data_IF_352199099267
#
_entry.id   IF_352199099267
#
_cell.length_a   1.000
_cell.length_b   1.000
_cell.length_c   1.000
_cell.angle_alpha   90.00
_cell.angle_beta   90.00
_cell.angle_gamma   90.00
#
_symmetry.space_group_name_H-M   'P 1'
#
loop_
_entity.id
_entity.type
_entity.pdbx_description
1 polymer ?
#
# COMPACT_ATOMS: atom_id res chain seq x y z
N UNK A 1 -8.01 -17.05 16.99
CA UNK A 1 -8.62 -16.46 15.52
C UNK A 1 -8.67 -15.54 14.64
N UNK A 2 -7.87 -15.12 14.49
CA UNK A 2 -7.63 -13.51 14.04
C UNK A 2 -7.05 -13.07 12.64
N UNK A 3 -6.96 -14.56 12.50
CA UNK A 3 -5.87 -14.43 10.51
C UNK A 3 -6.68 -15.21 9.82
N UNK A 4 -6.91 -16.50 10.18
CA UNK A 4 -7.53 -17.29 9.23
C UNK A 4 -8.73 -16.97 9.00
N UNK A 5 -9.92 -15.94 9.55
CA UNK A 5 -11.30 -15.34 9.65
C UNK A 5 -10.60 -14.02 9.05
N UNK A 6 -9.66 -13.40 8.68
CA UNK A 6 -9.54 -12.12 8.10
C UNK A 6 -9.07 -12.30 6.67
N UNK A 7 -8.63 -13.81 6.38
CA UNK A 7 -8.55 -14.36 5.08
C UNK A 7 -9.83 -14.79 4.22
N UNK A 8 -10.47 -15.72 5.16
CA UNK A 8 -12.25 -16.15 4.65
C UNK A 8 -12.40 -14.45 4.30
N UNK A 9 -12.95 -13.87 5.00
CA UNK A 9 -13.66 -12.54 4.81
C UNK A 9 -13.51 -11.78 3.55
N UNK A 10 -11.97 -11.73 3.47
CA UNK A 10 -10.96 -10.87 2.44
C UNK A 10 -11.30 -11.55 0.94
N UNK A 11 -11.38 -12.97 1.26
CA UNK A 11 -11.31 -13.71 -0.08
C UNK A 11 -13.30 -13.30 -0.87
N UNK A 12 -13.97 -13.27 0.05
CA UNK A 12 -15.22 -12.36 -0.41
C UNK A 12 -15.49 -11.28 -0.98
N UNK A 13 -14.42 -10.48 -0.53
CA UNK A 13 -14.81 -9.10 -0.63
C UNK A 13 -13.88 -8.51 -1.59
N UNK A 14 -12.92 -9.89 -1.98
CA UNK A 14 -11.92 -9.43 -3.29
C UNK A 14 -12.90 -9.17 -4.46
N UNK A 15 -14.09 -10.10 -4.85
CA UNK A 15 -14.99 -9.97 -5.88
C UNK A 15 -15.41 -8.91 -6.24
N UNK A 16 -15.57 -8.08 -5.33
CA UNK A 16 -16.27 -6.72 -5.92
C UNK A 16 -16.13 -5.42 -5.51
N UNK A 17 -14.84 -5.16 -5.77
CA UNK A 17 -14.52 -4.11 -6.00
C UNK A 17 -12.78 -4.12 -6.29
N UNK A 18 -12.53 -4.76 -7.43
CA UNK A 18 -11.28 -4.45 -8.21
C UNK A 18 -11.18 -3.13 -8.84
N UNK A 19 -10.32 -2.64 -7.79
CA UNK A 19 -9.47 -1.15 -9.03
C UNK A 19 -8.52 -2.11 -9.57
N UNK A 20 -8.83 -1.71 -10.79
CA UNK A 20 -8.14 -2.28 -12.31
C UNK A 20 -6.39 -1.74 -11.96
N UNK A 21 -5.88 -2.23 -10.85
CA UNK A 21 -4.10 -2.59 -11.05
C UNK A 21 -4.37 -4.26 -11.57
N UNK A 22 -3.01 -4.14 -12.72
CA UNK A 22 -3.04 -5.74 -13.18
C UNK A 22 -2.39 -6.18 -11.68
N UNK A 23 -3.18 -7.66 -11.60
CA UNK A 23 -3.25 -8.44 -10.89
C UNK A 23 -1.95 -9.41 -10.51
N UNK A 24 -0.95 -8.92 -10.59
CA UNK A 24 0.69 -10.16 -10.90
C UNK A 24 0.55 -10.21 -9.59
N UNK A 25 1.06 -11.44 -9.14
CA UNK A 25 0.46 -12.31 -7.81
C UNK A 25 1.79 -12.03 -7.44
N UNK A 26 3.22 -11.37 -7.97
CA UNK A 26 4.30 -10.66 -7.28
C UNK A 26 4.30 -9.45 -6.58
N UNK A 27 3.03 -8.72 -7.09
CA UNK A 27 2.74 -7.30 -6.71
C UNK A 27 1.82 -7.17 -5.55
N UNK A 28 0.85 -8.54 -5.18
CA UNK A 28 -0.04 -8.73 -4.50
C UNK A 28 1.07 -9.04 -3.37
N UNK A 29 2.00 -10.04 -3.53
CA UNK A 29 2.37 -10.73 -2.07
C UNK A 29 3.21 -9.78 -1.65
N UNK A 30 3.88 -8.89 -2.29
CA UNK A 30 4.94 -7.63 -2.16
C UNK A 30 4.03 -6.38 -1.09
N UNK A 31 2.67 -6.43 -1.30
CA UNK A 31 2.04 -5.02 -1.06
C UNK A 31 1.48 -5.80 0.72
N UNK A 32 1.17 -7.06 0.42
CA UNK A 32 0.81 -8.27 1.39
C UNK A 32 1.99 -7.67 2.64
N UNK A 33 3.26 -7.99 2.50
CA UNK A 33 4.85 -8.40 3.18
C UNK A 33 4.55 -7.07 3.94
N UNK A 34 4.41 -5.91 3.14
CA UNK A 34 5.06 -4.71 3.42
C UNK A 34 4.19 -3.70 4.10
N UNK A 35 2.74 -4.35 4.38
CA UNK A 35 1.69 -3.91 5.32
C UNK A 35 1.72 -4.32 6.87
N UNK A 36 2.59 -6.13 6.30
CA UNK A 36 2.08 -6.57 7.66
C UNK A 36 3.37 -5.81 8.22
N UNK A 37 4.56 -5.66 7.35
CA UNK A 37 5.68 -5.16 8.61
C UNK A 37 5.16 -3.67 8.87
N UNK A 38 4.98 -2.71 8.46
CA UNK A 38 3.96 -1.44 8.46
C UNK A 38 3.38 -1.77 10.02
N UNK A 39 2.78 -2.23 9.92
CA UNK A 39 1.22 -2.83 10.74
C UNK A 39 2.67 -3.57 12.24
N UNK A 40 3.36 -4.23 11.82
CA UNK A 40 4.46 -4.56 13.33
C UNK A 40 5.00 -3.68 13.86
N UNK A 41 5.46 -2.60 13.01
CA UNK A 41 6.61 -1.18 13.35
C UNK A 41 5.64 -0.59 14.18
N UNK A 42 4.28 0.05 13.55
CA UNK A 42 3.28 0.46 14.50
C UNK A 42 3.02 -0.16 15.62
N UNK A 43 2.95 -1.25 15.64
CA UNK A 43 2.39 -2.13 17.13
C UNK A 43 3.37 -2.23 18.06
N UNK A 44 4.76 -1.77 17.96
CA UNK A 44 6.08 -1.65 18.60
C UNK A 44 6.08 -0.47 18.88
N UNK A 45 5.97 0.76 18.21
CA UNK A 45 5.95 1.97 18.45
C UNK A 45 7.29 2.39 18.02
N UNK A 46 8.20 1.51 17.01
CA UNK A 46 9.25 1.79 16.67
C UNK A 46 9.07 3.21 15.20
N UNK A 47 7.83 2.52 14.57
CA UNK A 47 7.41 3.88 13.35
C UNK A 47 6.52 3.81 13.33
N UNK A 48 6.13 5.23 14.36
CA UNK A 48 4.32 5.36 14.35
C UNK A 48 3.95 6.14 13.24
N UNK A 49 2.63 5.76 13.59
CA UNK A 49 1.46 6.34 12.27
C UNK A 49 2.05 7.39 11.81
N UNK A 50 2.05 8.55 12.06
CA UNK A 50 2.72 9.60 11.85
C UNK A 50 3.98 9.24 10.38
N UNK A 51 4.73 8.73 11.12
CA UNK A 51 6.11 8.46 10.23
C UNK A 51 5.74 7.66 9.38
N UNK A 52 4.97 6.86 9.58
CA UNK A 52 4.68 5.50 8.20
C UNK A 52 3.81 6.54 7.25
N UNK A 53 3.04 7.42 7.62
CA UNK A 53 2.09 7.99 6.61
C UNK A 53 3.54 9.01 5.74
N UNK A 54 4.59 9.63 6.54
CA UNK A 54 5.50 10.71 6.03
C UNK A 54 6.18 10.04 5.36
N UNK A 55 6.60 8.33 5.43
CA UNK A 55 7.91 7.55 4.41
C UNK A 55 6.47 7.79 3.33
N UNK A 56 5.34 7.14 2.89
CA UNK A 56 3.73 6.99 2.25
C UNK A 56 4.33 8.43 1.43
N UNK A 57 4.11 9.23 1.98
CA UNK A 57 4.22 10.34 1.16
C UNK A 57 5.24 10.82 0.24
N UNK A 58 6.46 10.60 1.18
CA UNK A 58 7.90 11.00 0.55
C UNK A 58 7.67 9.85 -0.75
N UNK A 59 7.41 8.64 -0.69
CA UNK A 59 8.04 8.16 -1.52
C UNK A 59 6.62 8.12 -2.87
N UNK A 60 5.01 8.35 -2.94
CA UNK A 60 4.65 9.28 -3.46
C UNK A 60 4.81 10.51 -4.70
N UNK A 61 5.70 11.54 -3.51
CA UNK A 61 6.25 12.70 -3.73
C UNK A 61 7.50 12.10 -4.69
N UNK A 62 8.41 11.52 -4.66
CA UNK A 62 9.23 10.69 -5.20
C UNK A 62 9.12 10.77 -6.52
N UNK A 63 8.07 9.57 -6.53
CA UNK A 63 7.30 9.09 -7.97
C UNK A 63 6.37 10.20 -8.80
N UNK A 64 6.20 11.55 -8.10
CA UNK A 64 5.63 12.59 -8.50
C UNK A 64 6.42 13.60 -9.12
N UNK A 65 7.58 13.39 -9.00
CA UNK A 65 8.19 14.56 -9.39
C UNK A 65 9.53 13.87 -9.82
N UNK A 66 8.88 12.84 -10.61
CA UNK A 66 10.38 12.50 -11.55
C UNK A 66 10.70 13.13 -12.79
N UNK A 67 12.19 13.52 -12.99
CA UNK A 67 12.29 14.10 -14.29
C UNK A 67 11.59 13.93 -15.52
N UNK A 68 10.99 14.77 -16.65
CA UNK A 68 10.60 13.86 -17.79
C UNK A 68 11.49 13.29 -18.87
N UNK A 69 12.60 13.31 -18.13
CA UNK A 69 13.66 12.72 -19.10
C UNK A 69 13.69 11.06 -18.85
N UNK A 70 12.87 10.56 -17.85
CA UNK A 70 12.44 9.33 -17.67
C UNK A 70 11.95 8.65 -18.37
N UNK A 71 12.27 7.46 -18.64
CA UNK A 71 11.73 6.42 -19.60
C UNK A 71 10.35 6.07 -19.50
N UNK A 72 10.00 6.18 -18.05
CA UNK A 72 8.58 5.68 -17.79
C UNK A 72 7.55 6.83 -17.12
N UNK A 73 7.34 8.13 -17.84
CA UNK A 73 7.06 9.02 -16.81
C UNK A 73 5.10 8.44 -16.28
N UNK A 74 4.97 8.20 -17.36
CA UNK A 74 3.25 7.13 -17.05
C UNK A 74 3.20 5.78 -15.34
N UNK A 75 4.19 5.52 -15.62
CA UNK A 75 4.65 4.19 -14.93
C UNK A 75 4.91 5.06 -13.10
N UNK A 76 5.29 5.98 -13.36
CA UNK A 76 5.85 6.90 -12.11
C UNK A 76 4.73 7.55 -11.50
N UNK A 77 3.70 7.63 -12.45
CA UNK A 77 2.12 8.40 -12.18
C UNK A 77 1.56 7.33 -11.99
N UNK A 78 1.65 6.02 -12.02
CA UNK A 78 0.55 5.09 -11.91
C UNK A 78 1.36 4.66 -10.09
N UNK A 79 2.22 4.26 -10.41
CA UNK A 79 2.91 4.03 -9.05
C UNK A 79 2.38 5.31 -7.80
N UNK A 80 2.40 6.89 -7.70
CA UNK A 80 2.27 7.40 -7.27
C UNK A 80 0.72 7.35 -6.48
N UNK A 81 -0.08 7.29 -7.42
CA UNK A 81 -1.60 7.37 -7.56
C UNK A 81 -2.05 6.01 -6.61
N UNK A 82 -1.22 4.82 -6.54
CA UNK A 82 -1.53 3.96 -6.24
C UNK A 82 -1.13 4.10 -4.81
N UNK A 83 0.24 5.00 -4.58
CA UNK A 83 0.77 4.74 -2.76
C UNK A 83 -0.64 5.88 -2.42
N UNK A 84 -0.94 6.73 -2.95
CA UNK A 84 -1.85 7.97 -2.38
C UNK A 84 -3.29 6.82 -2.21
N UNK A 85 -3.79 6.12 -2.59
CA UNK A 85 -5.24 5.17 -2.30
C UNK A 85 -4.62 4.16 -1.34
N UNK A 86 -3.08 3.68 -0.84
CA UNK A 86 -2.90 2.61 0.22
C UNK A 86 -3.20 3.58 1.43
N UNK A 87 -2.82 5.07 1.06
CA UNK A 87 -2.73 5.71 2.40
C UNK A 87 -4.44 6.43 2.18
N UNK A 88 -5.22 6.60 1.86
CA UNK A 88 -6.32 6.66 1.78
C UNK A 88 -7.08 5.52 2.59
N UNK A 89 -7.16 4.30 1.89
CA UNK A 89 -7.08 2.84 2.43
C UNK A 89 -6.86 3.04 3.84
N UNK A 90 -5.82 3.25 4.65
CA UNK A 90 -5.24 3.04 5.64
C UNK A 90 -4.88 1.76 5.95
N UNK A 91 -4.66 1.03 4.90
CA UNK A 91 -3.94 -0.59 5.22
C UNK A 91 -2.35 -1.09 5.75
N UNK A 92 -2.04 0.33 5.86
CA UNK A 92 -0.25 0.33 6.54
C UNK A 92 -0.05 0.29 8.01
N UNK A 93 -1.68 0.86 8.83
CA UNK A 93 -1.04 1.27 10.55
C UNK A 93 -2.81 0.99 11.29
N UNK A 94 -3.85 0.29 10.41
CA UNK A 94 -4.96 -0.31 11.76
C UNK A 94 -5.56 1.11 11.81
N UNK A 95 -5.98 1.92 11.59
CA UNK A 95 -7.19 2.33 11.95
C UNK A 95 -8.36 1.72 12.34
N UNK A 96 -8.67 1.39 13.58
CA UNK A 96 -9.96 0.95 13.99
C UNK A 96 -10.84 1.80 13.86
#
# INVERSE_FOLDING_TARGET
>A
MGAACVMALQTEYRKLHLMSVPTDVAGLAALAICESLMLALNDRKILPEREILGVLKDAAAAHKHVPKSDISPETHAAVAALIDKIIDGGNSVRRL
#
